data_IF_230648756102
#
_entry.id   IF_230648756102
#
_cell.length_a   1.000
_cell.length_b   1.000
_cell.length_c   1.000
_cell.angle_alpha   90.00
_cell.angle_beta   90.00
_cell.angle_gamma   90.00
#
_symmetry.space_group_name_H-M   'P 1'
#
loop_
_entity.id
_entity.type
_entity.pdbx_description
1 polymer ?
#
# COMPACT_ATOMS: atom_id res chain seq x y z
N UNK A 1 25.10 11.84 12.80
CA UNK A 1 24.57 11.53 11.77
C UNK A 1 24.81 9.74 11.08
N UNK A 2 23.95 8.61 11.34
CA UNK A 2 24.00 7.40 10.83
C UNK A 2 23.87 7.94 9.77
N UNK A 3 25.54 7.55 8.72
CA UNK A 3 25.04 7.20 7.39
C UNK A 3 23.67 6.59 6.71
N UNK A 4 22.21 7.22 6.39
CA UNK A 4 21.94 7.21 5.65
C UNK A 4 22.67 6.79 4.34
N UNK A 5 22.09 5.76 4.26
CA UNK A 5 22.24 5.03 2.51
C UNK A 5 21.37 5.92 2.37
N UNK A 6 22.48 6.93 1.18
CA UNK A 6 21.24 7.64 0.23
C UNK A 6 20.19 6.90 0.00
N UNK A 7 19.07 6.37 -0.04
CA UNK A 7 18.23 5.52 -0.72
C UNK A 7 17.23 6.07 -1.67
N UNK A 8 17.84 7.29 -1.98
CA UNK A 8 17.66 8.55 -3.53
C UNK A 8 18.61 8.59 -4.25
N UNK A 9 20.22 6.99 -3.88
CA UNK A 9 21.33 7.31 -5.22
C UNK A 9 20.92 6.45 -6.20
N UNK A 10 20.98 6.25 -7.59
CA UNK A 10 21.15 5.35 -8.26
C UNK A 10 21.87 4.18 -8.13
N UNK A 11 21.20 3.01 -8.44
CA UNK A 11 22.41 2.16 -8.38
C UNK A 11 23.72 2.13 -9.61
N UNK A 12 24.27 1.53 -9.28
CA UNK A 12 25.52 2.05 -9.94
C UNK A 12 25.72 0.96 -10.90
N UNK A 13 24.47 0.05 -11.07
CA UNK A 13 24.68 -0.37 -12.71
C UNK A 13 22.79 -0.97 -12.26
N UNK A 14 22.26 -1.65 -13.61
CA UNK A 14 21.16 -2.25 -13.61
C UNK A 14 20.74 -3.15 -14.63
N UNK A 15 20.25 -4.33 -14.13
CA UNK A 15 20.16 -5.88 -15.38
C UNK A 15 19.39 -5.18 -16.31
N UNK A 16 19.68 -5.41 -17.51
CA UNK A 16 18.23 -5.00 -18.86
C UNK A 16 18.55 -6.47 -19.34
N UNK A 17 17.55 -6.94 -19.07
CA UNK A 17 17.31 -8.73 -19.87
C UNK A 17 18.77 -9.09 -19.32
N UNK A 18 19.45 -10.02 -20.44
CA UNK A 18 21.12 -10.46 -20.22
C UNK A 18 22.21 -9.80 -20.13
N UNK A 19 21.79 -8.10 -20.26
CA UNK A 19 22.94 -7.21 -20.29
C UNK A 19 22.88 -5.83 -19.01
N UNK A 20 23.93 -6.06 -18.30
CA UNK A 20 24.65 -4.97 -17.27
C UNK A 20 24.62 -3.58 -18.06
N UNK A 21 23.85 -2.69 -17.83
CA UNK A 21 24.07 -0.91 -17.52
C UNK A 21 24.88 -0.56 -16.49
N UNK A 22 26.10 0.67 -17.04
CA UNK A 22 26.43 1.46 -15.80
C UNK A 22 26.05 2.99 -16.38
N UNK A 23 25.54 3.33 -17.51
CA UNK A 23 24.87 4.10 -17.51
C UNK A 23 23.67 4.98 -17.07
N UNK A 24 23.82 6.11 -16.38
CA UNK A 24 22.75 6.68 -15.46
C UNK A 24 21.89 6.96 -16.33
N UNK A 25 21.84 7.40 -17.72
CA UNK A 25 20.75 8.13 -18.61
C UNK A 25 20.03 6.58 -18.46
N UNK A 26 20.67 5.61 -19.44
CA UNK A 26 19.86 4.53 -19.58
C UNK A 26 19.12 4.27 -18.16
N UNK A 27 20.06 3.81 -17.36
CA UNK A 27 19.93 3.56 -16.20
C UNK A 27 17.65 4.24 -15.49
N UNK A 28 17.83 5.04 -15.84
CA UNK A 28 16.66 6.34 -15.60
C UNK A 28 15.67 5.91 -16.36
N UNK A 29 15.82 5.71 -17.36
CA UNK A 29 15.06 5.73 -18.54
C UNK A 29 14.20 3.98 -18.86
N UNK A 30 14.92 3.37 -18.27
CA UNK A 30 14.62 2.01 -17.98
C UNK A 30 14.05 1.61 -16.64
N UNK A 31 14.21 2.05 -15.73
CA UNK A 31 13.38 2.32 -14.11
C UNK A 31 11.80 2.63 -14.50
N UNK A 32 12.17 4.05 -15.68
CA UNK A 32 10.54 4.88 -16.15
C UNK A 32 10.22 3.49 -16.53
N UNK A 33 10.49 3.30 -17.56
CA UNK A 33 9.97 2.20 -18.42
C UNK A 33 9.47 0.97 -17.74
N UNK A 34 10.39 0.38 -16.67
CA UNK A 34 9.85 -0.38 -15.76
C UNK A 34 9.00 -0.24 -14.92
N UNK A 35 8.70 0.77 -14.38
CA UNK A 35 7.57 0.98 -13.07
C UNK A 35 6.35 1.29 -14.34
N UNK A 36 6.24 2.01 -15.27
CA UNK A 36 5.26 2.77 -15.84
C UNK A 36 4.47 1.63 -16.57
N UNK A 37 5.07 0.58 -16.74
CA UNK A 37 4.62 -1.41 -16.97
C UNK A 37 4.26 -1.92 -16.34
N UNK A 38 4.59 -1.83 -14.61
CA UNK A 38 4.45 -2.67 -13.92
C UNK A 38 2.87 -3.06 -13.59
N UNK A 39 1.92 -2.43 -13.77
CA UNK A 39 0.56 -2.61 -12.88
C UNK A 39 0.43 -3.63 -14.42
N UNK A 40 1.03 -3.86 -15.50
CA UNK A 40 0.01 -4.35 -17.01
C UNK A 40 0.80 -5.96 -16.76
N UNK A 41 1.75 -6.33 -15.33
CA UNK A 41 2.24 -7.76 -15.63
C UNK A 41 0.88 -8.92 -15.32
N UNK A 42 -0.30 -8.32 -14.84
CA UNK A 42 -1.79 -9.44 -14.93
C UNK A 42 -2.07 -9.45 -15.98
N UNK A 43 -2.13 -9.16 -17.28
CA UNK A 43 -2.68 -8.94 -18.53
C UNK A 43 -1.89 -9.66 -19.44
N UNK A 44 -0.60 -9.63 -18.99
CA UNK A 44 0.28 -10.87 -19.68
C UNK A 44 0.11 -12.24 -18.74
N UNK A 45 -0.20 -12.27 -17.58
CA UNK A 45 -0.01 -13.40 -17.07
C UNK A 45 -1.59 -14.18 -17.64
N UNK A 46 -2.55 -13.36 -17.56
CA UNK A 46 -3.75 -14.17 -17.75
C UNK A 46 -4.60 -14.04 -19.17
N UNK A 47 -3.57 -13.62 -20.26
CA UNK A 47 -3.70 -13.32 -22.06
C UNK A 47 -4.38 -15.02 -22.25
N UNK A 48 -4.34 -15.64 -21.37
CA UNK A 48 -4.55 -17.08 -21.82
C UNK A 48 -5.96 -17.82 -21.59
N UNK A 49 -6.88 -16.48 -20.77
CA UNK A 49 -8.40 -17.10 -20.10
C UNK A 49 -9.22 -15.42 -19.84
N UNK A 50 -9.73 -15.95 -21.50
CA UNK A 50 -10.77 -15.08 -21.91
C UNK A 50 -12.10 -14.85 -20.88
N UNK A 51 -12.29 -13.56 -20.77
CA UNK A 51 -13.67 -13.35 -19.64
C UNK A 51 -13.63 -13.84 -18.39
N UNK A 52 -13.22 -13.16 -17.62
CA UNK A 52 -13.57 -12.89 -16.09
C UNK A 52 -13.67 -11.54 -15.75
N UNK A 53 -15.46 -10.95 -16.07
CA UNK A 53 -16.12 -9.31 -15.41
C UNK A 53 -15.54 -9.90 -14.01
N UNK A 54 -15.23 -9.18 -13.59
CA UNK A 54 -15.31 -8.97 -12.42
C UNK A 54 -16.52 -8.73 -11.27
N UNK A 55 -17.09 -9.93 -10.54
CA UNK A 55 -18.74 -9.51 -9.96
C UNK A 55 -18.43 -8.18 -9.41
N UNK A 56 -19.97 -8.09 -10.11
CA UNK A 56 -20.71 -6.90 -9.62
C UNK A 56 -20.25 -6.66 -8.26
N UNK A 57 -20.00 -6.07 -7.20
CA UNK A 57 -20.26 -5.49 -6.07
C UNK A 57 -21.60 -5.48 -5.75
N UNK A 58 -21.92 -6.28 -4.76
CA UNK A 58 -23.48 -6.42 -4.12
C UNK A 58 -24.18 -5.12 -4.10
N UNK A 59 -25.30 -4.79 -4.48
CA UNK A 59 -26.24 -3.23 -3.94
C UNK A 59 -26.28 -3.37 -2.66
N UNK A 60 -25.44 -2.27 -2.10
CA UNK A 60 -25.58 -1.64 -0.78
C UNK A 60 -26.98 -1.26 -0.46
N UNK A 61 -28.02 -1.47 0.04
CA UNK A 61 -28.98 -0.65 0.39
C UNK A 61 -28.74 0.80 0.49
N UNK A 62 -29.47 1.73 -0.44
CA UNK A 62 -29.50 2.98 -0.46
C UNK A 62 -28.72 3.50 0.58
N UNK A 63 -27.07 4.11 0.32
CA UNK A 63 -26.57 4.84 0.93
C UNK A 63 -26.85 6.12 0.58
N UNK A 64 -26.84 6.99 1.44
CA UNK A 64 -27.28 8.44 0.96
C UNK A 64 -25.89 8.51 -0.06
N UNK A 65 -26.37 9.48 -1.26
CA UNK A 65 -25.27 9.42 -2.58
C UNK A 65 -24.34 10.83 -1.85
N UNK A 66 -23.42 10.02 -2.39
CA UNK A 66 -21.79 11.23 -2.04
C UNK A 66 -21.66 12.17 -3.01
N UNK A 67 -21.52 13.66 -3.01
CA UNK A 67 -21.41 14.40 -3.44
C UNK A 67 -20.24 15.15 -2.90
N UNK A 68 -19.06 16.24 -3.60
CA UNK A 68 -18.57 17.04 -3.16
C UNK A 68 -19.02 18.19 -2.74
N UNK A 69 -18.72 18.65 -1.91
CA UNK A 69 -19.00 20.11 -0.94
C UNK A 69 -18.04 20.65 -0.95
N UNK A 70 -18.37 22.40 -1.19
CA UNK A 70 -17.41 23.21 -1.47
C UNK A 70 -16.23 23.04 -0.82
N UNK A 71 -14.93 23.22 -0.70
CA UNK A 71 -13.91 23.07 0.14
C UNK A 71 -14.02 25.05 0.71
N UNK A 72 -14.08 25.19 1.65
CA UNK A 72 -13.94 26.30 2.16
C UNK A 72 -12.32 26.78 2.64
N UNK A 73 -12.33 28.53 2.19
CA UNK A 73 -10.57 29.05 2.52
C UNK A 73 -10.05 28.73 3.65
N UNK A 74 -10.95 28.59 4.87
CA UNK A 74 -9.68 28.11 6.26
C UNK A 74 -9.27 27.05 6.08
N UNK A 75 -10.09 26.09 5.25
CA UNK A 75 -9.58 24.94 5.35
C UNK A 75 -7.93 25.10 4.16
N UNK A 76 -8.24 25.46 3.11
CA UNK A 76 -6.69 25.82 2.16
C UNK A 76 -5.76 25.99 3.25
N UNK A 77 -6.12 27.18 3.87
CA UNK A 77 -5.64 27.90 4.58
C UNK A 77 -4.40 27.25 5.57
N UNK A 78 -5.34 26.17 6.49
CA UNK A 78 -4.39 25.71 7.15
C UNK A 78 -3.94 24.69 6.67
N UNK A 79 -4.19 23.92 5.38
CA UNK A 79 -3.05 23.31 4.93
C UNK A 79 -2.35 23.80 4.53
N UNK A 80 -2.19 24.89 3.43
CA UNK A 80 -0.74 25.55 3.21
C UNK A 80 0.12 26.48 4.66
N UNK A 81 -0.34 26.36 5.78
CA UNK A 81 0.46 26.78 6.62
C UNK A 81 0.84 25.49 7.46
N UNK A 82 0.37 23.95 7.26
CA UNK A 82 0.90 22.92 7.69
C UNK A 82 1.82 22.05 7.05
N UNK A 83 2.13 22.89 5.97
CA UNK A 83 3.52 22.22 4.70
C UNK A 83 4.60 22.13 5.26
N UNK A 84 4.99 20.86 5.43
CA UNK A 84 6.88 20.67 5.62
C UNK A 84 7.71 21.40 4.40
N UNK A 85 8.50 22.43 4.92
CA UNK A 85 9.15 22.56 3.98
C UNK A 85 10.36 22.50 3.27
N UNK A 86 10.86 21.11 3.97
CA UNK A 86 11.98 20.47 4.11
C UNK A 86 11.46 19.33 2.71
N UNK A 87 10.15 19.27 2.14
CA UNK A 87 9.89 18.34 1.70
C UNK A 87 10.01 19.07 -0.40
N UNK A 88 10.47 17.89 -0.97
CA UNK A 88 10.81 18.12 -2.24
C UNK A 88 9.46 18.90 -3.13
N UNK A 89 9.89 19.89 -3.66
CA UNK A 89 8.60 20.08 -5.39
C UNK A 89 8.67 19.20 -5.70
N UNK A 90 7.43 19.06 -6.79
CA UNK A 90 7.33 18.36 -7.70
C UNK A 90 7.77 18.56 -9.06
N UNK A 91 7.02 17.70 -10.46
CA UNK A 91 8.01 18.51 -11.56
C UNK A 91 7.77 20.04 -11.89
N UNK A 92 6.72 20.67 -11.32
CA UNK A 92 6.03 22.45 -11.31
C UNK A 92 6.96 23.08 -10.65
N UNK A 93 8.12 22.44 -9.60
CA UNK A 93 8.75 23.12 -8.84
C UNK A 93 8.33 24.33 -7.97
N UNK A 94 7.29 24.36 -7.84
CA UNK A 94 6.18 25.39 -6.46
C UNK A 94 7.19 24.34 -5.37
N UNK A 95 7.96 25.32 -4.75
CA UNK A 95 8.03 24.98 -3.26
C UNK A 95 7.87 25.01 -2.53
N UNK A 96 7.00 23.81 -1.33
CA UNK A 96 6.31 23.93 -0.18
C UNK A 96 6.86 24.75 0.72
N UNK A 97 7.79 25.85 1.30
CA UNK A 97 8.43 26.72 1.45
C UNK A 97 7.55 28.07 1.40
N UNK A 98 7.72 28.20 0.05
CA UNK A 98 7.42 29.36 -1.11
C UNK A 98 5.53 29.63 -0.59
N UNK A 99 4.78 28.23 -0.55
CA UNK A 99 3.47 28.37 -0.59
C UNK A 99 3.12 28.60 1.45
N UNK A 100 4.02 27.83 1.72
CA UNK A 100 3.53 28.26 3.38
C UNK A 100 3.89 29.45 3.33
N UNK A 101 4.97 30.20 2.96
CA UNK A 101 4.87 31.86 3.84
C UNK A 101 4.40 32.38 2.77
N UNK A 102 3.32 32.31 1.43
CA UNK A 102 2.68 33.02 1.05
C UNK A 102 0.95 32.50 1.28
N UNK A 103 1.16 31.67 2.39
CA UNK A 103 -0.31 30.76 2.42
C UNK A 103 -1.60 31.86 2.32
N UNK A 104 -1.90 33.45 3.06
CA UNK A 104 -2.58 33.85 3.64
C UNK A 104 -3.15 34.57 2.27
N UNK A 105 -2.13 34.88 1.56
CA UNK A 105 -2.44 35.42 0.23
C UNK A 105 -2.68 34.87 -1.23
N UNK A 106 -2.64 33.42 -1.16
CA UNK A 106 -2.70 32.70 -1.96
C UNK A 106 -3.80 31.91 -1.67
N UNK A 107 -4.04 31.56 -0.68
CA UNK A 107 -5.15 30.71 -0.41
C UNK A 107 -6.68 30.62 -0.82
N UNK A 108 -6.95 31.74 -1.42
CA UNK A 108 -8.17 32.47 -1.77
C UNK A 108 -8.31 31.89 -3.03
N UNK A 109 -7.67 32.24 -3.94
CA UNK A 109 -7.31 31.62 -5.23
C UNK A 109 -7.22 30.31 -5.57
N UNK A 110 -6.15 29.67 -4.80
CA UNK A 110 -6.15 28.21 -4.81
C UNK A 110 -7.59 27.70 -4.17
N UNK A 111 -8.78 28.10 -3.37
CA UNK A 111 -9.93 27.44 -3.27
C UNK A 111 -10.48 27.43 -4.07
N UNK A 112 -10.31 28.32 -5.06
CA UNK A 112 -11.19 28.84 -6.29
C UNK A 112 -11.07 27.84 -7.18
N UNK A 113 -9.94 27.68 -7.67
CA UNK A 113 -9.38 26.40 -8.55
C UNK A 113 -9.55 25.16 -8.01
N UNK A 114 -9.64 24.80 -6.86
CA UNK A 114 -10.06 23.22 -5.72
C UNK A 114 -11.26 23.34 -6.64
N UNK A 115 -12.76 24.13 -6.21
CA UNK A 115 -13.81 24.07 -6.66
C UNK A 115 -14.08 24.25 -7.66
N UNK A 116 -13.31 24.92 -8.57
CA UNK A 116 -13.87 24.78 -9.99
C UNK A 116 -13.06 23.54 -10.82
N UNK A 117 -11.87 22.48 -10.21
CA UNK A 117 -12.32 21.47 -10.50
C UNK A 117 -13.32 20.61 -10.20
N UNK A 118 -14.23 20.52 -9.30
CA UNK A 118 -15.10 20.03 -8.41
C UNK A 118 -16.37 20.56 -9.43
N UNK A 119 -16.47 21.55 -10.51
CA UNK A 119 -17.68 21.69 -10.60
C UNK A 119 -17.38 21.41 -11.97
N UNK A 120 -15.95 21.34 -12.86
CA UNK A 120 -15.86 21.16 -14.20
C UNK A 120 -15.58 19.10 -14.69
N UNK A 121 -15.20 18.78 -12.94
CA UNK A 121 -14.56 17.78 -12.99
C UNK A 121 -13.37 17.20 -13.81
N UNK A 122 -12.70 18.39 -13.91
CA UNK A 122 -11.18 18.59 -14.55
C UNK A 122 -10.45 18.74 -13.53
N UNK A 123 -9.12 18.06 -13.60
CA UNK A 123 -7.70 18.19 -12.72
C UNK A 123 -7.10 18.81 -13.85
N UNK A 124 -5.98 20.11 -13.16
CA UNK A 124 -5.24 20.54 -14.17
C UNK A 124 -3.87 19.36 -14.33
N UNK A 125 -3.31 19.25 -15.58
CA UNK A 125 -2.80 18.31 -16.11
C UNK A 125 -1.01 18.32 -15.42
N UNK A 126 -0.36 19.17 -14.77
CA UNK A 126 0.80 19.56 -14.71
C UNK A 126 0.14 18.74 -12.92
N UNK A 127 -0.39 18.64 -12.44
CA UNK A 127 -1.18 18.16 -10.97
C UNK A 127 -0.95 16.34 -11.19
N UNK A 128 -0.91 16.15 -12.80
CA UNK A 128 -0.97 14.36 -12.64
C UNK A 128 -0.17 14.02 -13.20
N UNK A 129 1.00 15.21 -13.17
CA UNK A 129 2.29 14.26 -13.52
C UNK A 129 3.49 14.55 -12.42
N UNK A 130 4.24 13.38 -12.11
CA UNK A 130 4.67 12.94 -11.43
C UNK A 130 6.12 12.64 -11.03
N UNK A 131 7.55 13.13 -10.48
CA UNK A 131 8.55 12.92 -10.59
C UNK A 131 8.50 11.29 -9.64
N UNK A 132 9.41 10.75 -10.18
CA UNK A 132 9.63 8.62 -9.43
C UNK A 132 10.65 8.76 -9.54
N UNK A 133 11.08 8.69 -7.91
CA UNK A 133 12.20 8.60 -6.76
C UNK A 133 12.35 6.86 -7.06
N UNK A 134 13.22 6.01 -7.45
CA UNK A 134 13.28 3.90 -7.19
C UNK A 134 14.55 4.29 -5.83
N UNK A 135 13.50 3.85 -5.02
CA UNK A 135 13.74 3.31 -3.51
C UNK A 135 13.83 2.64 -3.69
N UNK A 136 15.13 1.81 -3.13
CA UNK A 136 15.60 0.64 -3.13
C UNK A 136 15.00 -0.43 -1.83
N UNK A 137 14.06 -1.73 -1.85
CA UNK A 137 13.89 -2.15 -0.79
C UNK A 137 14.69 -3.29 -0.08
N UNK A 138 15.50 -3.90 -0.97
CA UNK A 138 16.08 -4.80 -0.26
C UNK A 138 16.41 -5.66 -1.25
N UNK A 139 17.25 -6.95 -1.14
CA UNK A 139 17.72 -7.88 -2.86
C UNK A 139 18.55 -7.46 -3.17
N UNK A 140 18.75 -7.84 -4.81
CA UNK A 140 19.22 -7.71 -5.85
C UNK A 140 19.67 -6.44 -6.26
N UNK A 141 20.80 -5.44 -5.86
CA UNK A 141 20.88 -4.34 -6.56
C UNK A 141 21.09 -3.95 -7.98
N UNK A 142 20.79 -5.14 -8.89
CA UNK A 142 20.73 -4.53 -10.16
C UNK A 142 19.73 -5.21 -10.75
N UNK A 143 18.34 -5.41 -9.97
CA UNK A 143 17.23 -5.98 -10.26
C UNK A 143 16.17 -4.62 -10.22
N UNK A 144 15.36 -4.06 -11.29
CA UNK A 144 14.54 -3.21 -10.70
C UNK A 144 13.23 -3.52 -10.20
N UNK A 145 13.17 -4.77 -9.85
CA UNK A 145 11.68 -5.18 -8.95
C UNK A 145 12.10 -4.94 -7.63
N UNK A 146 13.40 -5.04 -7.06
CA UNK A 146 14.05 -4.46 -5.72
C UNK A 146 14.06 -3.19 -5.77
N UNK A 147 13.05 -2.42 -6.34
CA UNK A 147 13.09 -1.24 -5.88
C UNK A 147 11.30 -0.69 -6.37
N UNK A 148 11.12 0.19 -5.51
CA UNK A 148 9.71 1.31 -5.33
C UNK A 148 9.89 2.43 -6.25
N UNK A 149 8.53 2.75 -6.85
CA UNK A 149 8.54 4.43 -7.72
C UNK A 149 7.77 4.87 -6.45
N UNK A 150 8.63 5.72 -5.56
CA UNK A 150 7.87 6.83 -4.96
C UNK A 150 7.81 8.19 -5.92
N UNK A 151 6.16 8.62 -6.14
CA UNK A 151 6.30 9.39 -6.36
C UNK A 151 5.79 10.15 -5.84
N UNK A 152 6.79 11.72 -6.29
CA UNK A 152 6.81 13.08 -5.93
C UNK A 152 5.55 13.64 -6.50
N UNK A 153 4.26 13.79 -6.00
CA UNK A 153 3.62 14.94 -6.78
C UNK A 153 4.01 16.83 -6.50
N UNK A 154 3.36 17.16 -7.51
CA UNK A 154 2.91 19.28 -6.74
C UNK A 154 2.04 18.68 -5.66
N UNK A 155 3.29 19.77 -4.78
CA UNK A 155 2.55 20.53 -3.51
C UNK A 155 1.28 20.70 -3.85
N UNK A 156 0.59 21.55 -4.59
CA UNK A 156 -0.44 21.87 -5.07
C UNK A 156 -2.01 20.45 -4.75
N UNK A 157 -1.20 19.46 -5.64
CA UNK A 157 -1.93 18.36 -5.93
C UNK A 157 -2.09 17.70 -4.45
N UNK A 158 -1.15 17.43 -3.45
CA UNK A 158 -1.57 17.08 -2.16
C UNK A 158 -2.58 17.55 -1.85
N UNK A 159 -2.27 19.21 -1.41
CA UNK A 159 -3.27 20.05 -0.96
C UNK A 159 -4.72 19.75 -1.42
N UNK A 160 -4.92 19.57 -2.08
CA UNK A 160 -6.01 19.39 -3.42
C UNK A 160 -6.83 17.93 -2.68
N UNK A 161 -5.78 17.00 -3.40
CA UNK A 161 -5.87 15.94 -2.64
C UNK A 161 -6.46 15.47 -0.76
N UNK A 162 -5.64 15.88 0.00
CA UNK A 162 -6.12 15.92 1.31
C UNK A 162 -7.53 16.55 1.81
N UNK A 163 -7.98 17.77 0.99
CA UNK A 163 -9.41 18.36 1.19
C UNK A 163 -10.34 16.78 0.35
N UNK A 164 -10.03 16.20 -0.88
CA UNK A 164 -10.83 15.25 -1.66
C UNK A 164 -11.01 14.39 -0.56
N UNK A 165 -9.78 13.88 -0.07
CA UNK A 165 -9.47 12.83 0.98
C UNK A 165 -10.23 12.57 2.05
N UNK A 166 -10.24 13.96 2.81
CA UNK A 166 -10.66 14.06 4.01
C UNK A 166 -12.57 14.03 4.04
N UNK A 167 -13.30 14.53 2.53
CA UNK A 167 -14.14 13.91 2.57
C UNK A 167 -14.64 12.77 2.15
N UNK A 168 -14.00 11.92 1.16
CA UNK A 168 -14.03 10.99 0.82
C UNK A 168 -13.98 10.04 1.90
N UNK A 169 -13.39 10.07 3.21
CA UNK A 169 -12.74 9.22 4.22
C UNK A 169 -14.50 9.52 5.48
N UNK A 170 -14.65 10.93 5.38
CA UNK A 170 -15.86 10.98 6.55
C UNK A 170 -16.96 10.22 5.83
N UNK A 171 -17.57 10.20 4.10
CA UNK A 171 -18.36 9.31 4.06
C UNK A 171 -18.23 7.87 4.05
N UNK A 172 -16.99 7.40 3.67
CA UNK A 172 -16.90 6.27 3.77
C UNK A 172 -17.07 5.29 5.38
N UNK A 173 -16.47 5.91 6.59
CA UNK A 173 -16.39 5.70 7.74
C UNK A 173 -17.44 6.15 8.53
N UNK A 174 -18.52 7.81 8.12
CA UNK A 174 -19.90 7.73 8.56
C UNK A 174 -20.52 6.30 8.18
N UNK A 175 -21.08 6.02 7.18
CA UNK A 175 -21.89 4.92 6.58
C UNK A 175 -20.91 3.31 6.56
N UNK A 176 -20.02 3.35 7.40
CA UNK A 176 -19.31 1.91 7.89
C UNK A 176 -19.16 1.63 6.48
N UNK A 177 -18.68 1.91 5.47
CA UNK A 177 -18.35 0.98 4.18
C UNK A 177 -17.48 0.67 4.06
N UNK A 178 -16.23 0.34 5.60
CA UNK A 178 -14.96 -0.17 5.46
C UNK A 178 -15.54 -1.20 6.04
N UNK A 179 -14.96 -2.77 5.58
CA UNK A 179 -15.06 -4.04 6.31
C UNK A 179 -14.84 -3.77 7.55
N UNK A 180 -14.68 -4.26 9.00
CA UNK A 180 -14.00 -4.16 10.30
C UNK A 180 -12.97 -5.17 10.45
N UNK A 181 -12.55 -5.77 9.35
CA UNK A 181 -11.32 -6.43 9.45
C UNK A 181 -10.21 -5.50 8.50
N UNK A 182 -10.68 -4.53 7.71
CA UNK A 182 -9.87 -3.18 7.33
C UNK A 182 -9.10 -2.61 8.10
N UNK A 183 -7.93 -2.56 8.39
CA UNK A 183 -6.94 -1.26 9.23
C UNK A 183 -6.02 -0.71 8.43
N UNK A 184 -6.25 -1.00 7.25
CA UNK A 184 -4.79 -0.46 6.72
C UNK A 184 -5.86 1.32 6.45
N UNK A 185 -4.73 2.11 6.90
CA UNK A 185 -4.59 3.92 6.12
C UNK A 185 -6.20 4.23 7.03
N UNK A 186 -6.74 3.90 7.58
CA UNK A 186 -8.22 4.34 8.92
C UNK A 186 -7.49 5.08 9.86
N UNK A 187 -8.47 5.99 10.23
CA UNK A 187 -7.84 6.80 11.50
C UNK A 187 -8.43 6.03 12.51
N UNK A 188 -7.15 6.08 13.48
CA UNK A 188 -7.66 5.29 14.86
C UNK A 188 -7.33 3.13 14.65
N UNK A 189 -6.85 2.76 13.68
CA UNK A 189 -6.54 1.86 13.45
C UNK A 189 -4.85 1.96 13.03
N UNK A 190 -4.21 1.38 13.54
CA UNK A 190 -2.86 1.16 13.87
C UNK A 190 -2.35 -0.31 13.57
N UNK A 191 -1.24 -0.66 12.77
CA UNK A 191 -0.56 -1.72 12.91
C UNK A 191 -0.41 -2.52 14.21
N UNK A 192 0.03 -2.00 15.30
CA UNK A 192 -0.41 -2.60 16.67
C UNK A 192 -1.62 -3.13 17.34
N UNK A 193 -2.25 -2.40 16.92
CA UNK A 193 -4.01 -2.80 16.90
C UNK A 193 -4.81 -3.95 15.80
N UNK A 194 -4.22 -4.05 14.95
CA UNK A 194 -4.43 -5.13 14.03
C UNK A 194 -3.64 -6.22 14.28
N UNK A 195 -2.38 -5.98 15.02
CA UNK A 195 -1.73 -7.30 15.22
C UNK A 195 -2.02 -7.91 16.66
N UNK A 196 -2.54 -6.71 17.49
CA UNK A 196 -2.65 -7.05 18.66
C UNK A 196 -4.26 -8.21 18.98
N UNK A 197 -5.50 -7.97 17.67
CA UNK A 197 -6.19 -8.77 16.91
C UNK A 197 -6.33 -9.74 16.74
N UNK A 198 -4.95 -9.91 15.64
CA UNK A 198 -4.82 -11.64 15.03
C UNK A 198 -4.58 -12.34 16.31
N UNK A 199 -3.28 -11.61 17.20
CA UNK A 199 -2.75 -12.52 17.84
C UNK A 199 -3.22 -12.65 18.98
N UNK A 200 -5.23 -12.19 19.42
CA UNK A 200 -5.72 -12.40 20.60
C UNK A 200 -6.88 -13.85 20.01
N UNK A 201 -6.81 -13.46 18.90
CA UNK A 201 -7.78 -14.94 18.11
C UNK A 201 -7.08 -16.10 17.84
N UNK A 202 -5.51 -15.80 17.52
CA UNK A 202 -4.67 -16.77 17.66
C UNK A 202 -4.48 -17.98 18.79
N UNK A 203 -4.32 -16.64 20.00
CA UNK A 203 -3.80 -17.22 21.34
C UNK A 203 -5.07 -17.76 21.70
N UNK A 204 -5.81 -17.36 21.93
CA UNK A 204 -7.42 -17.79 22.47
C UNK A 204 -7.59 -19.15 21.86
N UNK A 205 -7.61 -19.04 20.33
CA UNK A 205 -7.86 -20.63 19.60
C UNK A 205 -6.79 -21.85 20.59
N UNK A 206 -5.21 -21.57 20.44
CA UNK A 206 -4.21 -22.36 21.58
C UNK A 206 -4.52 -22.26 22.56
N UNK A 207 -5.03 -21.97 23.31
CA UNK A 207 -5.68 -21.75 25.11
C UNK A 207 -6.87 -23.20 24.74
N UNK A 208 -7.61 -22.73 24.02
CA UNK A 208 -8.36 -23.97 23.93
C UNK A 208 -8.67 -25.28 23.28
N UNK A 209 -7.04 -25.45 22.85
CA UNK A 209 -6.32 -27.03 22.42
C UNK A 209 -6.83 -26.81 20.85
N UNK A 210 -6.94 -26.11 19.86
CA UNK A 210 -7.15 -25.83 18.80
C UNK A 210 -6.28 -25.83 17.87
N UNK A 211 -6.36 -26.51 16.78
CA UNK A 211 -5.07 -26.55 15.71
C UNK A 211 -5.33 -25.02 15.40
N UNK A 212 -4.13 -24.08 14.51
CA UNK A 212 -4.65 -23.08 14.23
C UNK A 212 -3.61 -22.94 12.67
N UNK A 213 -3.64 -22.58 11.87
CA UNK A 213 -2.97 -22.58 10.79
C UNK A 213 -3.31 -20.81 10.13
N UNK A 214 -2.53 -20.37 9.33
CA UNK A 214 -2.48 -18.81 8.71
C UNK A 214 -1.87 -19.20 7.41
N UNK A 215 -2.54 -18.39 6.47
CA UNK A 215 -1.42 -17.75 5.33
C UNK A 215 -1.24 -16.32 5.61
N UNK A 216 -0.16 -15.76 5.27
CA UNK A 216 0.28 -14.68 4.61
C UNK A 216 0.28 -14.55 3.43
N UNK A 217 -0.53 -13.38 2.90
CA UNK A 217 -0.81 -13.15 1.81
C UNK A 217 0.40 -12.04 0.96
N UNK A 218 1.09 -11.96 0.04
CA UNK A 218 1.90 -10.93 -0.28
C UNK A 218 1.09 -10.72 -1.89
N UNK A 219 0.75 -9.49 -2.55
CA UNK A 219 0.47 -8.81 -3.80
C UNK A 219 1.58 -8.79 -4.16
N UNK A 220 2.12 -8.49 -5.71
CA UNK A 220 2.96 -8.69 -6.64
C UNK A 220 2.27 -7.07 -6.95
N UNK A 221 3.06 -5.75 -6.58
CA UNK A 221 3.26 -4.55 -7.11
C UNK A 221 1.32 -3.67 -7.30
N UNK A 222 0.86 -4.59 -6.07
CA UNK A 222 -0.54 -4.01 -5.42
C UNK A 222 -1.21 -2.63 -5.90
N UNK A 223 -0.51 -1.44 -5.18
CA UNK A 223 -0.76 -0.32 -5.38
C UNK A 223 -0.60 0.12 -7.06
N UNK A 224 0.43 -0.29 -8.07
CA UNK A 224 0.83 -0.20 -9.24
C UNK A 224 -0.13 -0.91 -10.09
N UNK A 225 -0.35 -2.18 -9.67
CA UNK A 225 -1.70 -3.01 -10.43
C UNK A 225 -3.19 -2.70 -9.82
N UNK A 226 -3.80 -1.51 -9.49
CA UNK A 226 -5.15 -1.13 -9.63
C UNK A 226 -5.52 -0.90 -10.60
N UNK A 227 -6.59 -1.32 -10.91
CA UNK A 227 -7.31 -1.40 -12.65
C UNK A 227 -8.57 -0.01 -12.03
N UNK A 228 -8.42 1.37 -12.66
CA UNK A 228 -9.11 2.18 -12.89
C UNK A 228 -10.15 2.23 -12.98
N UNK A 229 -10.83 0.85 -14.38
CA UNK A 229 -12.50 1.07 -14.11
C UNK A 229 -13.12 -0.20 -12.95
N UNK A 230 -12.37 -0.62 -12.32
CA UNK A 230 -12.51 -1.72 -11.22
C UNK A 230 -13.22 -0.58 -10.24
N UNK A 231 -12.09 0.24 -10.15
CA UNK A 231 -11.96 0.99 -9.01
C UNK A 231 -13.13 2.11 -9.01
N UNK A 232 -13.46 2.89 -10.04
CA UNK A 232 -14.80 3.54 -10.09
C UNK A 232 -15.89 2.71 -10.00
N UNK A 233 -16.04 1.63 -10.71
CA UNK A 233 -17.15 1.02 -10.61
C UNK A 233 -17.55 0.76 -9.11
N UNK A 234 -16.09 0.54 -8.52
CA UNK A 234 -16.82 0.05 -7.49
C UNK A 234 -16.80 1.56 -6.60
N UNK A 235 -16.31 2.76 -6.26
CA UNK A 235 -17.20 3.72 -5.95
C UNK A 235 -18.32 4.37 -6.81
N UNK A 236 -18.52 3.74 -7.57
CA UNK A 236 -20.19 3.72 -8.29
C UNK A 236 -20.96 3.25 -6.53
N UNK A 237 -20.71 1.63 -7.30
CA UNK A 237 -21.20 0.97 -6.26
C UNK A 237 -21.54 1.50 -4.16
N UNK A 238 -21.15 2.29 -4.06
CA UNK A 238 -20.86 2.74 -3.01
C UNK A 238 -21.66 4.39 -3.04
N UNK A 239 -21.81 4.26 -3.53
CA UNK A 239 -23.07 5.53 -3.77
C UNK A 239 -22.48 6.87 -4.20
N UNK A 240 -21.14 6.78 -4.87
CA UNK A 240 -20.78 8.19 -5.34
C UNK A 240 -21.35 9.23 -6.61
N UNK A 241 -21.93 10.16 -6.93
CA UNK A 241 -22.28 10.72 -7.44
C UNK A 241 -21.53 10.61 -8.91
N UNK A 242 -22.27 10.86 -9.66
CA UNK A 242 -22.11 10.95 -11.38
C UNK A 242 -20.81 11.61 -11.29
N UNK A 243 -21.02 12.91 -11.14
CA UNK A 243 -20.13 14.01 -11.19
C UNK A 243 -18.81 13.75 -10.36
N UNK A 244 -18.88 12.84 -8.86
CA UNK A 244 -17.92 12.50 -8.39
C UNK A 244 -16.88 11.99 -9.14
N UNK A 245 -17.83 10.85 -9.23
CA UNK A 245 -17.34 9.53 -10.91
C UNK A 245 -16.76 10.22 -11.91
N UNK A 246 -16.99 11.33 -13.03
CA UNK A 246 -16.31 11.82 -13.66
C UNK A 246 -15.12 12.55 -13.18
N UNK A 247 -15.22 13.28 -11.98
CA UNK A 247 -13.68 13.65 -11.37
C UNK A 247 -12.67 12.93 -11.16
N UNK A 248 -13.14 11.64 -10.54
CA UNK A 248 -11.84 10.37 -9.81
C UNK A 248 -11.96 9.80 -11.83
N UNK A 249 -12.14 9.57 -12.81
CA UNK A 249 -12.26 9.43 -13.98
C UNK A 249 -11.26 10.47 -14.31
N UNK A 250 -11.16 11.49 -14.55
CA UNK A 250 -10.03 12.68 -14.26
C UNK A 250 -9.30 12.30 -13.91
N UNK A 251 -9.10 12.39 -12.01
CA UNK A 251 -8.07 12.27 -11.68
C UNK A 251 -7.23 11.13 -12.33
N UNK A 252 -7.62 9.75 -12.67
CA UNK A 252 -6.75 9.05 -13.32
C UNK A 252 -6.38 8.83 -14.70
N UNK A 253 -7.23 9.54 -15.60
CA UNK A 253 -7.07 9.93 -16.89
C UNK A 253 -5.75 10.70 -17.03
N UNK A 254 -4.66 10.44 -18.03
CA UNK A 254 -3.69 11.32 -18.69
C UNK A 254 -2.65 11.43 -17.49
N UNK A 255 -2.53 10.44 -16.67
CA UNK A 255 -1.06 10.63 -16.23
C UNK A 255 -0.35 10.21 -16.16
N UNK A 256 1.04 11.09 -16.35
CA UNK A 256 2.66 10.81 -16.70
C UNK A 256 3.16 10.42 -15.79
N UNK A 257 4.51 10.36 -15.41
CA UNK A 257 6.04 10.11 -15.02
C UNK A 257 6.95 9.88 -15.55
N UNK A 258 7.85 10.83 -14.83
CA UNK A 258 9.38 10.60 -15.27
C UNK A 258 10.28 10.34 -14.02
N UNK A 259 11.16 9.69 -14.13
CA UNK A 259 11.73 9.24 -13.17
C UNK A 259 12.85 10.40 -13.08
N UNK A 260 13.44 11.00 -11.68
CA UNK A 260 13.76 11.92 -11.56
C UNK A 260 15.12 11.45 -10.29
N UNK A 261 16.84 11.46 -10.95
CA UNK A 261 17.83 11.02 -9.86
C UNK A 261 18.63 11.42 -10.07
N UNK A 262 19.56 12.25 -8.86
CA UNK A 262 21.00 13.10 -9.25
C UNK A 262 21.09 13.76 -10.58
N UNK A 263 19.65 15.24 -10.01
CA UNK A 263 19.57 16.04 -10.82
C UNK A 263 19.35 15.77 -12.32
N UNK A 264 19.23 14.22 -12.72
CA UNK A 264 18.44 13.82 -14.09
C UNK A 264 17.21 13.88 -13.84
N UNK A 265 16.92 13.91 -15.57
CA UNK A 265 15.05 13.30 -15.96
C UNK A 265 14.86 12.56 -16.87
N UNK A 266 14.31 11.49 -16.87
CA UNK A 266 13.89 10.51 -17.99
C UNK A 266 12.77 10.93 -18.54
N UNK A 267 12.50 11.18 -19.87
CA UNK A 267 11.17 11.07 -20.65
C UNK A 267 10.39 11.22 -19.92
N UNK A 268 8.46 11.47 -20.04
CA UNK A 268 7.67 11.09 -19.84
C UNK A 268 7.24 10.30 -20.57
N UNK A 269 6.54 8.99 -19.84
CA UNK A 269 5.56 8.21 -20.01
C UNK A 269 4.07 7.93 -19.03
N UNK A 270 3.16 7.39 -19.64
CA UNK A 270 1.92 7.68 -19.47
C UNK A 270 1.89 6.36 -18.36
N UNK A 271 0.98 6.77 -17.47
CA UNK A 271 0.52 5.53 -16.33
C UNK A 271 -0.98 5.55 -16.51
N UNK A 272 -1.27 4.40 -16.95
CA UNK A 272 -2.97 4.47 -17.05
C UNK A 272 -3.36 2.95 -15.84
N UNK A 273 -2.20 2.35 -15.22
CA UNK A 273 -2.91 1.64 -14.15
C UNK A 273 -2.11 1.80 -12.72
N UNK A 274 -3.08 1.67 -11.60
CA UNK A 274 -2.00 1.76 -10.34
C UNK A 274 -3.13 3.65 -10.00
N UNK A 275 -2.40 3.25 -8.93
CA UNK A 275 -2.53 4.35 -7.90
C UNK A 275 -0.92 5.23 -7.39
N UNK A 276 -0.62 6.24 -7.38
CA UNK A 276 0.72 6.84 -6.95
C UNK A 276 1.14 6.60 -5.77
N UNK A 277 2.07 6.36 -5.76
CA UNK A 277 2.70 5.96 -4.23
C UNK A 277 3.44 6.85 -3.92
N UNK A 278 2.70 8.16 -3.06
CA UNK A 278 3.00 8.92 -2.63
C UNK A 278 2.07 10.31 -2.87
N UNK A 279 0.74 9.54 -3.40
CA UNK A 279 -0.39 10.60 -3.22
C UNK A 279 -1.16 10.46 -1.84
N UNK A 280 -1.72 11.06 -1.40
CA UNK A 280 -3.02 10.99 -0.15
C UNK A 280 -4.29 10.26 -0.65
N UNK A 281 -4.54 10.43 -1.95
CA UNK A 281 -5.68 9.69 -2.26
C UNK A 281 -5.18 7.94 -2.06
N UNK A 282 -4.46 7.78 -2.68
CA UNK A 282 -4.19 6.66 -3.25
C UNK A 282 -4.32 5.28 -1.81
N UNK A 283 -3.76 5.77 -0.66
CA UNK A 283 -3.68 4.56 0.36
C UNK A 283 -5.37 4.26 0.67
N UNK A 284 -6.28 5.20 0.25
CA UNK A 284 -7.76 5.59 0.34
C UNK A 284 -8.48 4.67 -0.83
N UNK A 285 -7.94 4.88 -1.81
CA UNK A 285 -8.65 4.57 -2.93
C UNK A 285 -8.20 2.89 -3.04
N UNK A 286 -7.39 2.46 -2.60
CA UNK A 286 -6.50 0.81 -2.54
C UNK A 286 -7.58 0.55 -1.90
N UNK A 287 -7.42 0.86 -0.45
CA UNK A 287 -8.25 0.26 0.91
C UNK A 287 -9.65 0.39 0.44
N UNK A 288 -10.29 0.70 -0.62
CA UNK A 288 -11.98 0.85 -0.81
C UNK A 288 -11.56 -0.19 -2.30
N UNK A 289 -10.36 -0.28 -3.04
CA UNK A 289 -10.32 -1.06 -3.83
C UNK A 289 -10.66 -3.03 -3.66
N UNK A 290 -9.66 -2.95 -2.46
CA UNK A 290 -9.28 -4.41 -1.95
C UNK A 290 -10.81 -4.65 -0.80
N UNK A 291 -11.41 -3.67 0.01
CA UNK A 291 -12.19 -4.06 0.35
C UNK A 291 -12.94 -5.19 0.77
N UNK A 292 -13.80 -5.50 -0.46
CA UNK A 292 -14.62 -6.71 -0.60
C UNK A 292 -13.99 -8.03 -0.68
N UNK A 293 -12.57 -8.05 -0.67
CA UNK A 293 -12.04 -9.53 -0.45
C UNK A 293 -12.29 -10.17 0.74
N UNK A 294 -12.35 -9.25 1.85
CA UNK A 294 -12.94 -9.88 3.39
C UNK A 294 -14.17 -10.92 3.52
N UNK A 295 -14.94 -10.68 2.52
CA UNK A 295 -16.43 -10.83 2.06
C UNK A 295 -16.18 -12.65 1.13
N UNK A 296 -15.15 -12.92 1.33
CA UNK A 296 -14.75 -14.12 0.11
C UNK A 296 -13.96 -14.88 1.36
N UNK A 297 -13.59 -14.65 2.69
CA UNK A 297 -12.96 -15.22 3.51
C UNK A 297 -13.86 -16.92 4.08
N UNK A 298 -15.14 -16.62 3.89
CA UNK A 298 -15.74 -17.42 4.17
C UNK A 298 -15.97 -17.83 6.12
N UNK A 299 -15.61 -19.54 6.17
CA UNK A 299 -15.49 -19.79 7.29
C UNK A 299 -13.64 -19.54 8.29
N UNK A 300 -12.95 -18.54 7.37
CA UNK A 300 -12.35 -18.28 7.83
C UNK A 300 -12.01 -16.85 8.03
N UNK A 301 -10.83 -16.47 9.11
CA UNK A 301 -10.94 -14.97 9.67
C UNK A 301 -10.01 -14.63 8.36
N UNK A 302 -10.04 -13.32 8.31
CA UNK A 302 -9.68 -12.71 7.26
C UNK A 302 -8.92 -11.24 8.38
N UNK A 303 -7.70 -10.61 8.07
CA UNK A 303 -7.29 -9.24 8.03
C UNK A 303 -6.82 -8.50 7.53
N UNK A 304 -6.88 -7.45 6.95
CA UNK A 304 -6.62 -6.68 5.70
C UNK A 304 -5.39 -5.19 6.34
N UNK A 305 -4.53 -4.94 6.11
CA UNK A 305 -3.53 -4.19 6.68
C UNK A 305 -3.19 -3.23 5.15
N UNK A 306 -4.15 -2.34 4.44
CA UNK A 306 -3.59 -2.69 2.84
C UNK A 306 -3.95 -3.90 2.06
N UNK A 307 -2.16 -4.03 1.55
CA UNK A 307 -1.62 -4.93 0.83
C UNK A 307 -1.93 -6.33 1.28
N UNK A 308 -1.04 -5.87 2.86
CA UNK A 308 -0.96 -6.67 3.69
C UNK A 308 -2.02 -7.37 4.08
N UNK A 309 -2.03 -8.82 3.88
CA UNK A 309 -3.59 -9.63 4.30
C UNK A 309 -2.53 -11.30 5.15
N UNK A 310 -3.49 -11.52 6.14
CA UNK A 310 -3.54 -12.46 6.78
C UNK A 310 -4.61 -13.39 6.38
N UNK A 311 -4.99 -14.73 6.61
CA UNK A 311 -6.14 -15.82 6.43
C UNK A 311 -5.72 -16.70 7.38
N UNK A 312 -6.41 -17.30 8.09
CA UNK A 312 -6.55 -17.74 9.51
C UNK A 312 -7.77 -19.12 9.86
N UNK A 313 -7.33 -19.55 9.96
CA UNK A 313 -8.69 -20.60 10.95
C UNK A 313 -7.86 -21.57 12.02
N UNK A 314 -9.15 -21.86 12.41
CA UNK A 314 -8.94 -22.81 14.24
C UNK A 314 -10.39 -23.78 14.10
N UNK A 315 -9.28 -25.09 14.29
CA UNK A 315 -10.64 -26.13 14.57
C UNK A 315 -10.02 -26.97 15.61
N UNK A 316 -10.75 -28.00 15.92
CA UNK A 316 -10.48 -29.54 16.68
C UNK A 316 -9.26 -30.35 16.07
N UNK A 317 -9.51 -30.45 14.93
CA UNK A 317 -8.73 -31.02 13.72
C UNK A 317 -7.93 -30.68 12.87
N UNK A 318 -6.49 -31.07 12.19
CA UNK A 318 -5.65 -30.04 11.69
C UNK A 318 -6.39 -30.39 10.54
N UNK A 319 -6.61 -31.38 9.72
CA UNK A 319 -7.29 -31.60 8.31
C UNK A 319 -8.52 -30.93 8.16
N UNK A 320 -9.46 -30.43 9.09
CA UNK A 320 -10.58 -29.50 8.92
C UNK A 320 -9.76 -28.53 9.02
N UNK A 321 -8.62 -27.96 9.67
CA UNK A 321 -8.54 -26.36 9.63
C UNK A 321 -7.55 -26.35 7.95
N UNK A 322 -6.54 -27.24 7.82
CA UNK A 322 -6.09 -27.11 6.44
C UNK A 322 -6.97 -27.47 5.61
N UNK A 323 -8.11 -28.36 5.03
CA UNK A 323 -9.36 -28.09 4.32
C UNK A 323 -9.59 -26.91 4.10
N UNK A 324 -9.98 -26.28 5.52
CA UNK A 324 -11.63 -25.05 5.50
C UNK A 324 -10.45 -23.81 5.54
N UNK A 325 -8.53 -24.08 5.75
CA UNK A 325 -8.01 -22.60 5.03
C UNK A 325 -7.88 -23.22 3.54
N UNK A 326 -7.69 -24.04 2.93
CA UNK A 326 -7.56 -24.08 1.26
C UNK A 326 -8.84 -23.13 0.77
N UNK A 327 -9.90 -23.94 1.24
CA UNK A 327 -10.97 -23.41 0.60
C UNK A 327 -11.33 -21.86 1.03
N UNK A 328 -11.11 -21.38 2.01
CA UNK A 328 -10.98 -19.75 2.16
C UNK A 328 -10.22 -19.04 1.14
N UNK A 329 -9.11 -19.62 1.25
CA UNK A 329 -7.41 -19.68 0.06
C UNK A 329 -8.13 -19.34 -0.95
N UNK A 330 -8.53 -20.46 -1.70
CA UNK A 330 -9.07 -20.52 -3.00
C UNK A 330 -9.83 -19.42 -3.41
N UNK A 331 -11.20 -19.12 -2.40
CA UNK A 331 -11.93 -17.99 -2.91
C UNK A 331 -11.12 -16.87 -2.84
N UNK A 332 -10.28 -16.31 -1.59
CA UNK A 332 -9.58 -15.13 -1.81
C UNK A 332 -8.48 -14.74 -2.99
N UNK A 333 -8.13 -16.11 -3.37
CA UNK A 333 -7.45 -15.81 -4.77
C UNK A 333 -8.11 -15.46 -6.29
N UNK A 334 -9.64 -16.13 -5.95
CA UNK A 334 -10.49 -15.83 -7.49
C UNK A 334 -11.33 -14.24 -6.88
N UNK A 335 -11.12 -13.85 -5.47
CA UNK A 335 -11.34 -12.41 -5.77
C UNK A 335 -9.94 -11.51 -6.14
N UNK A 336 -9.25 -11.69 -5.98
CA UNK A 336 -8.08 -11.31 -6.13
C UNK A 336 -8.11 -11.11 -7.61
N UNK A 337 -7.93 -12.27 -8.40
CA UNK A 337 -7.79 -12.46 -9.94
C UNK A 337 -9.63 -11.43 -10.38
N UNK A 338 -10.59 -11.03 -9.75
CA UNK A 338 -11.39 -10.53 -10.24
C UNK A 338 -11.07 -8.79 -10.26
N UNK A 339 -10.19 -8.43 -9.04
CA UNK A 339 -9.46 -7.33 -8.64
C UNK A 339 -8.34 -7.35 -9.70
N UNK A 340 -7.81 -8.05 -10.66
CA UNK A 340 -6.69 -7.61 -11.67
C UNK A 340 -5.80 -7.89 -10.70
N UNK A 341 -5.22 -8.17 -9.23
CA UNK A 341 -4.40 -8.84 -8.39
C UNK A 341 -3.54 -9.63 -8.47
N UNK A 342 -2.15 -9.75 -8.20
CA UNK A 342 -1.60 -10.70 -8.44
C UNK A 342 -1.18 -11.26 -7.36
N UNK A 343 -0.87 -12.64 -6.97
CA UNK A 343 -0.40 -13.22 -5.65
C UNK A 343 0.88 -13.22 -6.41
N UNK A 344 2.04 -13.11 -4.92
CA UNK A 344 3.16 -13.24 -5.17
C UNK A 344 3.31 -14.68 -4.19
N UNK A 345 3.28 -15.89 -5.15
CA UNK A 345 3.19 -17.24 -4.57
C UNK A 345 4.63 -17.33 -3.43
N UNK A 346 5.83 -17.36 -4.31
CA UNK A 346 7.26 -17.04 -3.43
C UNK A 346 6.90 -16.20 -2.17
N UNK A 347 6.39 -15.48 -2.07
CA UNK A 347 6.22 -14.37 -0.85
C UNK A 347 4.79 -14.27 0.26
N UNK A 348 3.93 -15.36 -0.29
CA UNK A 348 2.94 -15.73 0.86
C UNK A 348 3.56 -16.94 0.92
N UNK A 349 3.03 -16.68 2.58
CA UNK A 349 3.96 -18.09 3.09
C UNK A 349 2.55 -18.48 4.25
N UNK A 350 2.61 -19.76 4.71
CA UNK A 350 1.87 -20.70 5.57
C UNK A 350 2.49 -20.89 6.72
N UNK A 351 1.81 -20.60 7.76
CA UNK A 351 2.17 -21.00 9.65
C UNK A 351 1.22 -22.29 9.99
N UNK A 352 1.61 -23.12 10.56
CA UNK A 352 0.75 -23.63 11.69
C UNK A 352 1.74 -23.61 12.93
N UNK A 353 0.59 -22.83 13.87
CA UNK A 353 0.67 -22.78 14.97
C UNK A 353 0.79 -23.76 16.17
N UNK A 354 1.75 -24.36 16.76
CA UNK A 354 1.97 -25.67 17.29
C UNK A 354 2.05 -25.36 18.59
N UNK A 355 2.19 -24.64 19.61
CA UNK A 355 2.79 -24.10 20.81
C UNK A 355 1.38 -25.21 21.77
N UNK A 356 0.74 -25.80 21.82
CA UNK A 356 -0.07 -26.59 22.56
C UNK A 356 -0.27 -28.20 22.41
N UNK A 357 -0.54 -28.24 20.84
CA UNK A 357 -0.64 -29.10 19.90
C UNK A 357 0.78 -30.02 18.92
N UNK A 358 1.10 -30.87 18.71
CA UNK A 358 1.95 -31.59 18.22
C UNK A 358 1.46 -31.18 16.85
N UNK A 359 2.54 -30.66 15.42
CA UNK A 359 2.53 -30.45 14.15
C UNK A 359 3.30 -31.62 13.60
N UNK A 360 2.36 -32.25 12.42
CA UNK A 360 3.33 -33.45 11.45
C UNK A 360 4.37 -32.39 10.93
N UNK A 361 5.66 -33.44 10.95
CA UNK A 361 6.74 -33.29 9.76
C UNK A 361 6.71 -32.82 8.51
N UNK A 362 4.93 -32.93 8.15
CA UNK A 362 4.88 -33.34 6.99
C UNK A 362 3.09 -32.35 6.45
N UNK A 363 2.76 -31.13 6.98
CA UNK A 363 1.40 -30.80 7.01
C UNK A 363 0.33 -31.07 5.51
N UNK A 364 -0.48 -31.53 5.36
CA UNK A 364 -0.82 -31.02 3.85
C UNK A 364 -0.36 -30.00 3.23
N UNK A 365 -0.21 -29.74 2.22
CA UNK A 365 0.41 -28.71 1.31
C UNK A 365 -0.77 -27.55 1.19
N UNK A 366 -0.69 -26.60 1.36
CA UNK A 366 -1.46 -25.09 0.85
C UNK A 366 -0.82 -24.85 -0.37
N UNK A 367 -2.45 -24.58 -1.39
CA UNK A 367 -1.55 -24.48 -2.97
C UNK A 367 -2.21 -23.54 -3.63
N UNK A 368 -1.61 -22.58 -4.25
CA UNK A 368 -2.63 -21.58 -5.45
C UNK A 368 -3.17 -22.30 -6.49
N UNK A 369 -3.52 -21.53 -7.00
CA UNK A 369 -4.59 -21.79 -7.80
C UNK A 369 -4.14 -22.33 -9.12
N UNK A 370 -3.14 -22.08 -9.07
CA UNK A 370 -1.60 -22.20 -10.05
C UNK A 370 -1.26 -23.75 -10.29
N UNK A 371 -1.59 -24.18 -8.87
CA UNK A 371 -0.97 -25.76 -8.88
C UNK A 371 0.43 -25.62 -7.70
N UNK A 372 0.65 -24.45 -7.57
CA UNK A 372 2.10 -23.92 -6.41
C UNK A 372 1.56 -24.51 -5.49
N UNK A 373 2.62 -24.93 -4.55
CA UNK A 373 2.56 -25.03 -2.59
C UNK A 373 2.91 -23.83 -2.08
N UNK A 374 2.44 -23.75 -1.30
CA UNK A 374 3.09 -22.87 -0.33
C UNK A 374 4.13 -22.84 0.66
N UNK A 375 5.23 -22.28 1.01
CA UNK A 375 6.04 -22.96 2.08
C UNK A 375 5.33 -22.68 2.94
N UNK A 376 5.91 -23.39 4.03
CA UNK A 376 5.17 -23.90 5.59
C UNK A 376 6.79 -22.92 5.84
N UNK A 377 6.33 -21.72 7.20
CA UNK A 377 7.33 -21.03 7.53
C UNK A 377 6.98 -21.10 9.18
N UNK A 378 8.30 -21.35 10.21
CA UNK A 378 8.37 -21.25 11.58
C UNK A 378 8.35 -19.78 11.96
N UNK A 379 8.96 -18.43 11.43
CA UNK A 379 8.56 -17.07 11.73
C UNK A 379 8.31 -16.60 11.00
N UNK A 380 7.66 -15.82 10.91
CA UNK A 380 7.03 -14.61 10.05
C UNK A 380 7.08 -12.94 10.49
N UNK A 381 7.31 -12.36 9.58
CA UNK A 381 7.44 -10.89 10.41
C UNK A 381 6.00 -10.25 9.46
N UNK A 382 5.05 -10.06 10.42
CA UNK A 382 3.71 -9.15 10.45
C UNK A 382 3.64 -8.33 10.44
N UNK A 383 3.14 -7.17 10.15
CA UNK A 383 2.94 -5.97 10.79
C UNK A 383 4.26 -5.13 11.52
N UNK A 384 5.37 -5.46 10.70
CA UNK A 384 6.69 -4.96 11.91
C UNK A 384 7.19 -5.86 12.82
N UNK A 385 6.06 -6.84 13.17
CA UNK A 385 6.17 -8.02 14.78
C UNK A 385 6.74 -9.16 13.80
N UNK A 386 7.92 -10.09 14.34
CA UNK A 386 8.08 -11.18 13.99
C UNK A 386 7.66 -11.95 15.08
N UNK A 387 6.54 -13.16 14.55
CA UNK A 387 5.78 -14.04 15.02
C UNK A 387 6.76 -15.48 14.36
N UNK A 388 6.59 -16.10 15.71
CA UNK A 388 6.98 -17.73 15.44
C UNK A 388 5.66 -18.58 15.87
N UNK A 389 5.78 -20.18 15.25
CA UNK A 389 5.14 -20.84 14.91
C UNK A 389 4.50 -21.18 16.45
N UNK A 390 5.43 -20.84 17.96
CA UNK A 390 5.15 -21.22 19.17
C UNK A 390 4.48 -20.10 19.83
N UNK A 391 4.48 -18.75 18.82
CA UNK A 391 4.41 -17.50 19.91
C UNK A 391 5.07 -17.10 20.56
N UNK A 392 6.93 -17.51 21.02
CA UNK A 392 7.39 -17.64 21.84
C UNK A 392 8.20 -15.89 22.01
N UNK A 393 8.32 -15.34 20.82
CA UNK A 393 8.43 -14.05 20.37
C UNK A 393 9.65 -13.90 20.35
N UNK A 394 10.44 -15.27 20.79
CA UNK A 394 12.44 -14.86 21.06
C UNK A 394 13.05 -14.16 20.18
N UNK A 395 12.43 -14.59 18.12
CA UNK A 395 13.05 -14.12 17.30
C UNK A 395 12.90 -12.41 17.10
N UNK A 396 11.75 -12.22 17.64
CA UNK A 396 11.35 -10.39 17.47
C UNK A 396 12.41 -9.09 18.77
N UNK A 397 12.20 -10.20 20.13
CA UNK A 397 13.06 -10.03 21.24
C UNK A 397 14.85 -9.62 20.60
N UNK A 398 15.24 -10.86 20.21
CA UNK A 398 16.42 -10.45 19.58
C UNK A 398 16.64 -9.66 18.63
N UNK A 399 15.84 -9.54 17.71
CA UNK A 399 15.97 -8.12 16.24
C UNK A 399 15.97 -6.86 17.37
N UNK A 400 14.70 -6.44 18.44
CA UNK A 400 14.48 -5.61 19.06
C UNK A 400 15.88 -5.17 19.78
N UNK A 401 16.63 -6.15 20.56
CA UNK A 401 17.83 -6.11 21.17
C UNK A 401 19.20 -5.58 20.52
N UNK A 402 18.75 -6.26 19.16
CA UNK A 402 20.06 -5.98 18.00
C UNK A 402 20.20 -4.34 17.57
N UNK A 403 18.89 -3.96 17.51
CA UNK A 403 18.71 -2.65 16.34
C UNK A 403 18.64 -1.26 18.24
N UNK A 404 18.33 -1.75 19.57
CA UNK A 404 18.95 -1.21 20.40
C UNK A 404 20.22 -0.87 20.45
N UNK A 405 20.92 -2.25 20.63
CA UNK A 405 22.19 -2.28 20.86
C UNK A 405 23.35 -1.31 20.07
N UNK A 406 22.48 -1.35 18.59
CA UNK A 406 23.28 -0.55 17.39
C UNK A 406 23.17 0.88 17.79
N UNK A 407 21.93 1.59 18.36
CA UNK A 407 21.68 2.69 18.73
C UNK A 407 22.04 3.15 20.07
N UNK A 408 22.26 2.61 21.05
CA UNK A 408 23.00 2.85 22.00
C UNK A 408 24.36 3.00 22.15
N UNK A 409 24.83 1.77 21.43
CA UNK A 409 26.49 1.95 21.19
C UNK A 409 26.76 3.22 20.26
N UNK A 410 25.89 3.37 19.09
CA UNK A 410 25.93 5.04 17.90
C UNK A 410 26.10 6.22 19.20
N UNK A 411 24.96 6.37 20.54
CA UNK A 411 25.24 7.11 20.93
C UNK A 411 26.43 7.09 22.26
N UNK A 412 26.90 6.12 22.51
CA UNK A 412 27.61 6.00 23.51
C UNK A 412 28.88 6.31 22.61
N UNK A 413 29.21 6.31 21.67
CA UNK A 413 30.51 6.41 20.93
C UNK A 413 30.54 7.75 20.21
N UNK A 414 29.24 8.49 19.93
CA UNK A 414 29.38 10.07 19.81
C UNK A 414 28.73 10.70 21.28
N UNK A 415 29.03 10.29 22.20
CA UNK A 415 28.67 11.39 23.76
C UNK A 415 29.00 12.24 23.63
N UNK A 416 30.78 12.45 23.05
CA UNK A 416 31.57 13.94 23.48
C UNK A 416 30.54 15.12 22.08
N UNK A 417 29.91 14.36 21.32
CA UNK A 417 29.44 15.29 20.37
C UNK A 417 28.06 15.77 20.70
N UNK A 418 27.70 15.21 21.78
CA UNK A 418 26.55 15.89 21.82
C UNK A 418 26.33 16.88 23.36
N UNK A 419 25.56 17.67 22.57
CA UNK A 419 25.20 18.77 24.14
C UNK A 419 25.03 18.76 25.15
N UNK A 420 25.03 19.37 27.01
CA UNK A 420 23.95 18.57 27.56
C UNK A 420 22.86 19.09 27.55
N UNK A 421 21.61 19.61 26.49
CA UNK A 421 20.54 19.63 26.91
C UNK A 421 20.02 17.93 25.71
N UNK A 422 20.84 17.83 24.46
CA UNK A 422 20.80 16.53 24.02
C UNK A 422 20.87 15.14 25.16
N UNK A 423 21.42 15.74 25.89
CA UNK A 423 21.86 14.43 26.89
C UNK A 423 20.58 13.98 27.99
N UNK A 424 19.83 14.88 28.22
CA UNK A 424 18.81 14.72 28.77
C UNK A 424 17.12 14.55 28.09
N UNK A 425 17.21 14.88 26.80
CA UNK A 425 16.40 14.45 26.22
C UNK A 425 16.31 12.95 25.55
#
# INVERSE_FOLDING_TARGET
>A
MENKSNSSQLPTALRLGNTVTTDKSMIIENFNKHFSTAGHAFRLATSTSANSSAPPAAPRPSLSRFSFTQIQIADVLKELQNLDPYKSAGLDNLDPLFLKLSATIVATPITSLFNLSFISSEIPKDWKAAAVIPLFKGGDTLDPNCYRPISILPCLSKVFESQVNKQVTDHLESHRTFSAVQSGFRAGHGCTSATLKVLNDIITAIDKRQYCAAVFIDLAKAFDSVNHHILIGRLSSLGFSDDCLAWFTNYFADRVQCVKSEGMLSGPLAVSMGVPQGSILGPTLFSVYINDVALAAGDSLIHLYADDTILYTFGPSLDTVLSNLQTSFNAIQHSFRGLQLLLNASKTKCMLFNRSLPAPACPTSITTLDGSDLEYVDVYKYLGVWLDCKLSFQTHIKHLQSKIKSRVGFLFRNKASFTQAAKLT
#
